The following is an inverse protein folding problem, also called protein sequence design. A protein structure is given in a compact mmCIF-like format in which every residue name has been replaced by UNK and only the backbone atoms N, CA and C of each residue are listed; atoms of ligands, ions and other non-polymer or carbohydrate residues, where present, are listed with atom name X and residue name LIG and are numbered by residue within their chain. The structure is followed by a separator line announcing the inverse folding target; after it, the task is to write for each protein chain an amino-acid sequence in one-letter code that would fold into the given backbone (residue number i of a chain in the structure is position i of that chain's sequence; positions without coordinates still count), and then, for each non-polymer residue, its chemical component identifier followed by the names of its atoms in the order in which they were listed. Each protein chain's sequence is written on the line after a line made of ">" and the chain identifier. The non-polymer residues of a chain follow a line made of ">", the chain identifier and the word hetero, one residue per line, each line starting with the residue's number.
data_IF_654784987609
#
_entry.id   IF_654784987609
#
_cell.length_a   1.000
_cell.length_b   1.000
_cell.length_c   1.000
_cell.angle_alpha   90.00
_cell.angle_beta   90.00
_cell.angle_gamma   90.00
#
_symmetry.space_group_name_H-M   'P 1'
#
loop_
_entity.id
_entity.type
_entity.pdbx_description
1 polymer ?
#
# COMPACT_ATOMS: atom_id res chain seq x y z
N UNK A 1 -49.86 -24.39 18.29
CA UNK A 1 -48.91 -24.00 18.31
C UNK A 1 -47.77 -24.46 17.49
N UNK A 2 -47.87 -23.45 16.16
CA UNK A 2 -47.54 -23.44 14.89
C UNK A 2 -46.76 -21.69 14.52
N UNK A 3 -46.70 -20.92 15.42
CA UNK A 3 -46.50 -19.43 14.74
C UNK A 3 -45.08 -18.92 15.09
N UNK A 4 -44.64 -19.33 16.22
CA UNK A 4 -43.68 -18.55 17.39
C UNK A 4 -42.46 -19.19 16.34
N UNK A 5 -42.01 -20.14 15.58
CA UNK A 5 -40.76 -20.17 14.93
C UNK A 5 -39.94 -19.81 13.98
N UNK A 6 -41.02 -18.98 12.81
CA UNK A 6 -40.88 -17.96 12.20
C UNK A 6 -39.68 -16.72 12.28
N UNK A 7 -39.90 -16.08 13.29
CA UNK A 7 -38.94 -14.44 13.56
C UNK A 7 -37.93 -15.10 14.12
N UNK A 8 -37.27 -16.08 14.25
CA UNK A 8 -36.10 -16.62 14.58
C UNK A 8 -35.27 -16.72 13.60
N UNK A 9 -35.19 -17.10 12.65
CA UNK A 9 -34.84 -17.11 10.98
C UNK A 9 -34.66 -15.75 10.82
N UNK A 10 -35.39 -14.53 10.58
CA UNK A 10 -35.16 -13.53 9.71
C UNK A 10 -33.99 -12.74 10.55
N UNK A 11 -33.97 -12.82 11.68
CA UNK A 11 -32.62 -12.04 12.53
C UNK A 11 -31.21 -12.59 12.22
N UNK A 12 -31.03 -13.98 11.61
CA UNK A 12 -29.55 -14.67 11.78
C UNK A 12 -29.54 -14.66 10.02
N UNK A 13 -30.43 -13.80 9.10
CA UNK A 13 -30.12 -13.69 7.48
C UNK A 13 -29.43 -12.29 7.50
N UNK A 14 -29.10 -11.37 8.57
CA UNK A 14 -28.83 -9.95 8.14
C UNK A 14 -27.67 -9.72 9.03
N UNK A 15 -26.61 -10.58 9.85
CA UNK A 15 -25.46 -10.43 10.53
C UNK A 15 -24.14 -10.99 9.68
N UNK A 16 -24.24 -11.37 8.60
CA UNK A 16 -23.10 -12.17 7.72
C UNK A 16 -22.10 -11.11 6.67
N UNK A 17 -22.61 -10.19 6.55
CA UNK A 17 -22.39 -9.21 5.28
C UNK A 17 -21.51 -7.99 5.15
N UNK A 18 -21.35 -7.34 6.31
CA UNK A 18 -20.72 -6.34 7.12
C UNK A 18 -19.26 -6.48 7.40
N UNK A 19 -18.99 -7.37 7.12
CA UNK A 19 -16.98 -7.71 7.78
C UNK A 19 -16.00 -6.99 6.69
N UNK A 20 -16.74 -6.89 5.32
CA UNK A 20 -15.61 -6.39 4.48
C UNK A 20 -15.32 -5.05 4.28
N UNK A 21 -16.12 -4.28 5.48
CA UNK A 21 -15.67 -2.79 4.87
C UNK A 21 -14.78 -1.56 6.02
N UNK A 22 -14.07 -3.10 6.59
CA UNK A 22 -12.96 -2.35 7.93
C UNK A 22 -11.64 -2.76 7.51
N UNK A 23 -10.96 -1.92 6.67
CA UNK A 23 -9.55 -1.32 6.88
C UNK A 23 -8.99 -1.79 5.02
N UNK A 24 -9.63 -1.24 4.19
CA UNK A 24 -9.04 -0.94 2.66
C UNK A 24 -7.75 -0.01 2.71
N UNK A 25 -6.55 -0.31 2.99
CA UNK A 25 -5.52 0.47 3.19
C UNK A 25 -5.55 0.79 1.92
N UNK A 26 -5.88 1.82 1.31
CA UNK A 26 -5.79 2.55 0.12
C UNK A 26 -3.82 2.94 -0.49
N UNK A 27 -3.67 1.95 -1.34
CA UNK A 27 -2.20 2.75 -1.56
C UNK A 27 -2.22 3.50 -2.73
N UNK A 28 -2.11 4.95 -2.55
CA UNK A 28 -1.91 5.53 -3.09
C UNK A 28 -0.52 6.71 -3.59
N UNK A 29 -0.36 6.48 -5.16
CA UNK A 29 1.05 6.51 -5.66
C UNK A 29 1.38 8.27 -5.41
N UNK A 30 2.34 8.08 -4.84
CA UNK A 30 3.14 9.17 -4.41
C UNK A 30 4.61 9.76 -5.55
N UNK A 31 4.99 8.47 -5.97
CA UNK A 31 6.15 8.98 -7.17
C UNK A 31 6.79 7.86 -8.04
N UNK A 32 7.63 8.13 -8.80
CA UNK A 32 8.22 7.15 -9.34
C UNK A 32 9.47 7.06 -9.63
N UNK A 33 9.91 5.77 -9.70
CA UNK A 33 11.51 5.63 -10.34
C UNK A 33 12.34 6.91 -11.38
N UNK A 34 13.10 7.84 -11.55
CA UNK A 34 14.55 8.23 -12.32
C UNK A 34 14.55 7.18 -13.13
N UNK A 35 15.27 6.17 -12.31
CA UNK A 35 16.28 5.56 -12.67
C UNK A 35 16.30 3.51 -12.35
N UNK A 36 17.26 3.50 -13.26
CA UNK A 36 16.76 1.61 -12.88
C UNK A 36 17.41 1.50 -11.14
N UNK A 37 16.64 0.56 -10.93
CA UNK A 37 17.20 -0.23 -9.22
C UNK A 37 17.11 -1.63 -9.15
N UNK A 38 19.03 -2.16 -8.98
CA UNK A 38 18.94 -3.75 -9.23
C UNK A 38 18.53 -3.84 -8.08
N UNK A 39 18.11 -5.39 -7.69
CA UNK A 39 18.38 -6.45 -6.42
C UNK A 39 19.16 -6.27 -5.62
N UNK A 40 19.49 -5.68 -4.21
CA UNK A 40 20.19 -5.62 -3.17
C UNK A 40 20.24 -4.12 -2.62
N UNK A 41 19.54 -3.33 -3.89
CA UNK A 41 20.25 -1.72 -3.17
C UNK A 41 18.86 -1.68 -2.68
N UNK A 42 19.23 -0.55 -1.75
CA UNK A 42 18.51 0.17 -0.58
C UNK A 42 18.45 1.38 -1.27
N UNK A 43 18.92 2.32 -2.27
CA UNK A 43 18.80 3.43 -2.48
C UNK A 43 17.80 3.70 -3.41
N UNK A 44 16.69 4.50 -3.69
CA UNK A 44 15.78 5.11 -4.99
C UNK A 44 16.01 6.26 -5.04
N UNK A 45 16.33 6.44 -6.28
CA UNK A 45 15.82 8.32 -6.64
C UNK A 45 14.50 7.97 -7.33
N UNK A 46 13.63 8.73 -6.87
CA UNK A 46 11.92 8.93 -6.88
C UNK A 46 11.94 10.56 -7.29
N UNK A 47 11.07 10.84 -8.68
CA UNK A 47 10.15 11.80 -9.02
C UNK A 47 8.90 11.92 -8.22
N UNK A 48 8.60 12.33 -7.11
CA UNK A 48 7.52 12.80 -6.49
C UNK A 48 5.84 13.48 -6.82
N UNK A 49 5.03 12.97 -7.23
CA UNK A 49 3.95 13.54 -7.53
C UNK A 49 3.41 14.02 -5.56
N UNK A 50 3.58 13.13 -4.84
CA UNK A 50 2.82 13.87 -3.35
C UNK A 50 4.48 13.40 -2.77
N UNK A 51 4.92 14.52 -1.92
CA UNK A 51 5.80 14.03 -1.12
C UNK A 51 5.68 13.21 -0.45
N UNK A 52 6.96 11.53 -0.24
CA UNK A 52 6.90 10.40 0.85
C UNK A 52 6.64 10.74 2.30
N UNK A 53 6.09 9.75 3.26
CA UNK A 53 6.69 10.18 4.41
C UNK A 53 7.67 9.01 4.73
N UNK A 54 8.64 8.97 5.71
CA UNK A 54 9.96 7.97 6.40
C UNK A 54 8.62 7.17 7.28
N UNK A 55 9.98 6.54 7.58
CA UNK A 55 8.99 5.14 8.43
C UNK A 55 8.00 4.57 8.12
N UNK A 56 7.35 4.41 7.09
CA UNK A 56 6.46 3.99 6.80
C UNK A 56 6.48 2.78 5.58
N UNK A 57 5.34 2.01 5.04
CA UNK A 57 5.59 1.59 3.97
C UNK A 57 4.94 1.73 2.79
N UNK A 58 6.16 1.42 1.66
CA UNK A 58 5.81 1.59 0.38
C UNK A 58 5.68 -0.16 -0.50
N UNK A 59 4.74 0.45 -1.68
CA UNK A 59 4.65 -0.39 -2.68
C UNK A 59 5.62 0.08 -4.33
N UNK A 60 6.51 -0.83 -4.01
CA UNK A 60 7.11 -0.45 -5.54
C UNK A 60 6.67 -1.53 -6.58
N UNK A 61 5.90 -1.09 -7.97
CA UNK A 61 5.62 -1.52 -8.72
C UNK A 61 6.41 -1.35 -10.18
N UNK A 62 6.53 -2.92 -10.71
CA UNK A 62 7.49 -2.07 -12.11
C UNK A 62 6.21 -1.46 -13.40
N UNK A 63 6.77 -1.11 -13.99
CA UNK A 63 6.04 -0.04 -14.96
C UNK A 63 4.85 -0.78 -15.75
N UNK A 64 5.29 -2.20 -15.76
CA UNK A 64 4.15 -3.08 -16.54
C UNK A 64 3.15 -3.87 -15.55
N UNK A 65 3.87 -3.68 -14.23
CA UNK A 65 2.79 -4.32 -13.34
C UNK A 65 3.10 -5.62 -13.04
N UNK A 66 3.80 -6.40 -13.41
CA UNK A 66 4.29 -8.00 -13.59
C UNK A 66 5.05 -7.68 -11.97
N UNK A 67 5.58 -7.10 -11.94
CA UNK A 67 6.66 -7.64 -10.39
C UNK A 67 6.52 -5.79 -8.94
N UNK A 68 5.74 -6.08 -8.13
CA UNK A 68 5.69 -5.55 -6.83
C UNK A 68 6.35 -5.80 -5.26
N UNK A 69 6.71 -5.35 -4.93
CA UNK A 69 7.38 -5.12 -3.98
C UNK A 69 6.93 -4.26 -2.66
N UNK A 70 7.17 -4.59 -1.45
CA UNK A 70 6.90 -4.09 0.00
C UNK A 70 7.66 -3.45 0.29
N UNK A 71 8.04 -2.24 1.00
CA UNK A 71 9.55 -2.42 1.71
C UNK A 71 9.14 -1.01 2.35
N UNK A 72 9.71 -0.66 3.41
CA UNK A 72 9.87 0.00 4.58
C UNK A 72 10.56 1.46 4.34
N UNK A 73 9.99 2.64 4.23
CA UNK A 73 11.44 3.43 4.34
C UNK A 73 11.79 3.57 5.74
N UNK A 74 13.13 3.88 5.32
CA UNK A 74 14.03 4.74 5.70
C UNK A 74 13.97 5.95 6.55
N UNK A 75 14.59 6.52 5.50
CA UNK A 75 14.65 8.11 5.59
C UNK A 75 14.11 8.38 4.43
N UNK A 76 14.14 9.75 3.92
CA UNK A 76 13.84 10.65 2.64
C UNK A 76 15.09 11.67 2.96
N UNK A 77 15.20 11.94 1.51
CA UNK A 77 16.57 13.00 1.40
C UNK A 77 16.16 13.85 0.26
N UNK A 78 15.37 14.85 0.33
CA UNK A 78 15.06 15.25 -1.28
C UNK A 78 14.60 14.18 -1.98
N UNK A 79 14.60 13.70 -3.14
CA UNK A 79 14.55 12.80 -3.99
C UNK A 79 14.82 11.56 -3.99
N UNK A 80 16.05 10.99 -3.00
CA UNK A 80 16.37 10.37 -2.58
C UNK A 80 15.74 9.37 -1.61
N UNK A 81 15.01 8.43 -1.25
CA UNK A 81 14.92 7.09 -0.60
C UNK A 81 15.69 6.23 -0.15
N UNK A 82 15.61 5.86 1.07
CA UNK A 82 16.09 4.90 1.75
C UNK A 82 15.54 3.75 2.41
N UNK A 83 15.63 2.51 1.84
CA UNK A 83 14.88 1.65 2.36
C UNK A 83 15.49 1.19 3.80
N UNK A 84 14.40 0.65 4.45
CA UNK A 84 15.37 -0.57 5.39
C UNK A 84 15.75 -1.83 5.45
N UNK A 85 14.99 -2.29 4.18
CA UNK A 85 15.55 -3.54 3.87
C UNK A 85 16.08 -3.26 2.30
N UNK A 86 16.65 -4.40 2.08
CA UNK A 86 16.99 -4.44 -0.10
C UNK A 86 15.71 -4.80 -0.33
N UNK A 87 16.11 -4.62 -1.33
CA UNK A 87 15.27 -4.83 -3.17
C UNK A 87 15.18 -6.38 -3.49
N UNK A 88 14.41 -7.01 -3.48
CA UNK A 88 14.42 -8.76 -3.93
C UNK A 88 14.41 -9.01 -5.00
N UNK A 89 13.90 -7.77 -5.75
CA UNK A 89 14.23 -7.41 -7.67
C UNK A 89 14.36 -6.67 -8.35
N UNK A 90 14.80 -6.74 -9.51
CA UNK A 90 15.48 -5.38 -10.33
C UNK A 90 13.73 -4.32 -10.51
N UNK A 91 14.05 -3.20 -10.40
CA UNK A 91 12.95 -2.19 -11.10
C UNK A 91 13.48 -1.59 -11.69
N UNK A 92 12.85 -1.22 -13.42
CA UNK A 92 13.29 -0.26 -14.30
C UNK A 92 12.81 0.95 -14.15
N UNK A 93 13.33 1.91 -14.48
CA UNK A 93 12.92 3.37 -14.81
C UNK A 93 11.23 3.39 -14.87
N UNK A 94 10.76 4.19 -14.26
CA UNK A 94 9.13 4.71 -14.63
C UNK A 94 8.40 3.47 -13.23
N UNK A 95 9.32 2.99 -12.95
CA UNK A 95 8.69 2.01 -11.50
C UNK A 95 7.78 2.88 -10.67
N UNK A 96 6.62 2.72 -10.41
CA UNK A 96 5.56 3.50 -9.25
C UNK A 96 6.14 3.13 -8.15
N UNK A 97 5.98 4.30 -7.11
CA UNK A 97 6.01 4.40 -5.80
C UNK A 97 4.15 4.79 -5.21
N UNK A 98 4.00 3.45 -4.14
CA UNK A 98 2.41 4.09 -4.10
C UNK A 98 3.06 4.16 -2.15
N UNK A 99 2.25 4.94 -1.38
CA UNK A 99 2.25 4.99 0.06
C UNK A 99 0.87 4.33 0.60
N UNK A 100 0.46 3.42 1.90
CA UNK A 100 -0.63 3.45 2.16
C UNK A 100 -1.24 5.53 2.73
N UNK A 101 -2.39 5.51 2.21
CA UNK A 101 -3.39 6.79 2.86
C UNK A 101 -3.51 6.55 4.02
N UNK A 102 -2.71 6.91 5.64
CA UNK A 102 -3.83 6.79 6.38
C UNK A 102 -4.37 8.16 6.69
N UNK A 103 -5.67 7.35 6.26
CA UNK A 103 -7.09 8.11 7.11
C UNK A 103 -7.48 8.39 8.20
N UNK A 104 -6.35 9.43 9.04
CA UNK A 104 -5.94 9.95 10.27
C UNK A 104 -5.69 11.27 10.25
N UNK A 105 -6.45 12.31 9.40
CA UNK A 105 -5.66 13.77 9.57
C UNK A 105 -7.19 14.41 10.03
N UNK A 106 -7.65 14.19 11.01
CA UNK A 106 -8.99 14.27 11.48
C UNK A 106 -8.36 15.46 12.61
N UNK A 107 -7.61 16.78 12.49
CA UNK A 107 -7.49 17.63 13.41
C UNK A 107 -8.71 18.17 13.98
#
# INVERSE_FOLDING_TARGET
>A
MLRKFLIVMMIMGFSGVSLWSQGSRQWRQVGMLTNDVSEGQTLLDVKWIIPGKAARLILLESPDGALAEVRKIENIYGNNVILKQRLENDFAKGSRLYQQSTTEETD
#
